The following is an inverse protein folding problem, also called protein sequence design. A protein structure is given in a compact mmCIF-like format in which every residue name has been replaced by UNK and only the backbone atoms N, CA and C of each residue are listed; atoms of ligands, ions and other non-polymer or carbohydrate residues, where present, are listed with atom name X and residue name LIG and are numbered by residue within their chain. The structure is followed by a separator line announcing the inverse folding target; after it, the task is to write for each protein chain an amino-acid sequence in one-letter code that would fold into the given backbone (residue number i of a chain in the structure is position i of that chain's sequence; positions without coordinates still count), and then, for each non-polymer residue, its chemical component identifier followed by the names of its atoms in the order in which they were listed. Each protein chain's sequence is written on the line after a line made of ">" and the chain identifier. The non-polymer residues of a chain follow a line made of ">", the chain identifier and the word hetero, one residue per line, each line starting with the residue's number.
data_IF_773256901954
#
_entry.id   IF_773256901954
#
_cell.length_a   1.000
_cell.length_b   1.000
_cell.length_c   1.000
_cell.angle_alpha   90.00
_cell.angle_beta   90.00
_cell.angle_gamma   90.00
#
_symmetry.space_group_name_H-M   'P 1'
#
loop_
_entity.id
_entity.type
_entity.pdbx_description
1 polymer ?
#
# COMPACT_ATOMS: atom_id res chain seq x y z
N UNK A 1 10.72 38.87 52.49
CA UNK A 1 10.10 37.41 52.80
C UNK A 1 9.36 37.38 51.98
N UNK A 2 8.86 38.01 50.93
CA UNK A 2 7.90 38.05 49.76
C UNK A 2 8.73 37.07 48.80
N UNK A 3 10.14 36.55 48.31
CA UNK A 3 10.23 35.68 47.38
C UNK A 3 9.91 34.05 47.15
N UNK A 4 10.08 33.42 49.06
CA UNK A 4 10.09 32.00 49.40
C UNK A 4 8.37 32.00 49.28
N UNK A 5 7.74 33.05 49.11
CA UNK A 5 6.46 32.36 48.57
C UNK A 5 5.89 32.25 47.16
N UNK A 6 6.92 32.78 46.43
CA UNK A 6 6.42 33.45 45.07
C UNK A 6 6.93 32.00 44.41
N UNK A 7 8.29 31.86 45.02
CA UNK A 7 9.25 30.05 44.98
C UNK A 7 7.80 28.92 44.85
N UNK A 8 7.20 29.03 46.15
CA UNK A 8 6.27 27.92 46.39
C UNK A 8 5.13 28.14 45.09
N UNK A 9 4.74 29.28 44.85
CA UNK A 9 3.50 28.96 43.32
C UNK A 9 4.18 28.72 42.42
N UNK A 10 5.01 29.21 41.97
CA UNK A 10 6.04 29.05 40.78
C UNK A 10 5.83 27.02 40.50
N UNK A 11 6.93 26.91 42.31
CA UNK A 11 6.70 25.46 42.31
C UNK A 11 5.76 24.60 41.62
N UNK A 12 4.42 25.00 42.31
CA UNK A 12 2.96 24.40 42.48
C UNK A 12 2.61 24.68 40.93
N UNK A 13 2.65 25.88 40.14
CA UNK A 13 2.40 25.72 38.77
C UNK A 13 2.82 24.72 37.86
N UNK A 14 4.02 24.65 37.92
CA UNK A 14 5.19 23.46 37.27
C UNK A 14 4.55 22.56 37.59
N UNK A 15 4.10 22.23 39.01
CA UNK A 15 3.90 20.61 39.11
C UNK A 15 2.41 20.29 38.76
N UNK A 16 1.43 21.43 38.58
CA UNK A 16 0.59 20.94 37.53
C UNK A 16 0.95 21.24 36.23
N UNK A 17 1.42 21.36 35.46
CA UNK A 17 1.82 21.97 34.42
C UNK A 17 1.92 20.32 33.89
N UNK A 18 3.07 19.60 34.55
CA UNK A 18 3.86 18.51 34.15
C UNK A 18 2.73 17.30 34.58
N UNK A 19 1.68 17.51 35.72
CA UNK A 19 0.53 16.56 35.74
C UNK A 19 -0.35 16.66 34.31
N UNK A 20 -0.61 18.05 34.10
CA UNK A 20 -1.04 17.94 32.44
C UNK A 20 -0.29 17.23 31.64
N UNK A 21 0.80 17.35 31.27
CA UNK A 21 1.18 16.90 29.90
C UNK A 21 2.00 15.67 30.38
N UNK A 22 2.27 15.29 31.30
CA UNK A 22 1.75 13.59 31.63
C UNK A 22 0.52 12.48 31.66
N UNK A 23 -0.43 13.61 31.73
CA UNK A 23 -1.81 13.01 31.40
C UNK A 23 -1.94 13.03 29.71
N UNK A 24 -1.56 14.14 28.85
CA UNK A 24 -1.62 14.15 27.57
C UNK A 24 -0.47 13.24 26.95
N UNK A 25 0.32 13.15 27.34
CA UNK A 25 1.30 11.76 27.07
C UNK A 25 0.39 10.11 27.27
N UNK A 26 0.14 9.97 28.54
CA UNK A 26 -0.50 8.37 28.81
C UNK A 26 -1.81 8.21 27.85
N UNK A 27 -2.90 9.28 27.16
CA UNK A 27 -3.99 9.44 26.47
C UNK A 27 -3.33 9.49 24.98
N UNK A 28 -1.70 9.91 24.71
CA UNK A 28 -1.53 9.54 23.17
C UNK A 28 -1.10 8.34 22.74
N UNK A 29 -0.21 7.62 24.52
CA UNK A 29 0.25 6.32 23.94
C UNK A 29 -1.04 5.12 24.06
N UNK A 30 -2.01 5.36 25.09
CA UNK A 30 -3.20 4.75 24.96
C UNK A 30 -3.86 5.12 23.23
N UNK A 31 -3.78 5.82 22.50
CA UNK A 31 -4.81 6.03 21.40
C UNK A 31 -3.22 5.43 20.65
N UNK A 32 -2.25 5.20 20.27
CA UNK A 32 -0.84 4.75 19.79
C UNK A 32 -1.28 3.01 19.64
N UNK A 33 -1.43 2.49 21.12
CA UNK A 33 -1.57 1.46 21.13
C UNK A 33 -3.09 0.54 20.95
N UNK A 34 -4.05 1.44 20.42
CA UNK A 34 -5.30 0.88 20.02
C UNK A 34 -5.61 1.32 18.53
N UNK A 35 -4.12 2.19 18.21
CA UNK A 35 -4.51 2.01 16.58
C UNK A 35 -3.60 0.84 16.19
N UNK A 36 -4.73 -0.19 16.16
CA UNK A 36 -4.00 -1.68 15.77
C UNK A 36 -3.62 -1.57 14.28
N UNK A 37 -2.79 -1.84 14.01
CA UNK A 37 -2.72 -1.69 12.52
C UNK A 37 -3.53 -2.54 11.79
N UNK A 38 -5.34 -2.19 10.63
CA UNK A 38 -5.68 -2.30 10.44
C UNK A 38 -4.90 -3.30 9.75
N UNK A 39 -4.68 -4.58 9.80
CA UNK A 39 -3.95 -5.50 9.15
C UNK A 39 -5.02 -5.40 7.50
N UNK A 40 -4.36 -5.15 6.89
CA UNK A 40 -5.13 -5.25 5.21
C UNK A 40 -5.25 -6.54 5.54
N UNK A 41 -6.65 -7.36 5.39
CA UNK A 41 -6.83 -8.12 5.29
C UNK A 41 -6.68 -8.96 4.24
N UNK A 42 -5.43 -9.52 3.61
CA UNK A 42 -5.28 -9.76 2.57
C UNK A 42 -6.55 -9.75 1.30
N UNK A 43 -6.35 -8.97 1.06
CA UNK A 43 -7.95 -8.86 -0.49
C UNK A 43 -7.60 -9.73 -0.82
N UNK A 44 -8.45 -10.94 -0.69
CA UNK A 44 -8.46 -11.91 -1.46
C UNK A 44 -8.20 -11.98 -3.12
N UNK A 45 -7.69 -12.49 -3.75
CA UNK A 45 -7.24 -12.61 -4.70
C UNK A 45 -8.45 -13.12 -6.17
N UNK A 46 -9.98 -12.79 -5.38
CA UNK A 46 -10.76 -12.53 -5.79
C UNK A 46 -11.06 -11.58 -7.07
N UNK A 47 -10.33 -11.35 -7.82
CA UNK A 47 -11.25 -10.69 -9.15
C UNK A 47 -9.44 -11.37 -9.72
N UNK A 48 -9.78 -12.56 -10.71
CA UNK A 48 -9.21 -12.25 -12.02
C UNK A 48 -9.83 -11.48 -12.73
N UNK A 49 -9.62 -10.62 -13.20
CA UNK A 49 -10.08 -9.62 -13.90
C UNK A 49 -9.72 -10.44 -15.40
N UNK A 50 -11.19 -10.69 -16.15
CA UNK A 50 -10.75 -11.65 -17.25
C UNK A 50 -9.68 -10.99 -18.10
N UNK A 51 -8.74 -11.93 -18.15
CA UNK A 51 -6.92 -11.10 -18.58
C UNK A 51 -7.43 -10.53 -19.82
N UNK A 52 -7.74 -9.53 -19.65
CA UNK A 52 -7.53 -8.42 -21.21
C UNK A 52 -6.52 -9.32 -21.90
N UNK A 53 -6.60 -10.38 -22.59
CA UNK A 53 -6.03 -10.65 -23.41
C UNK A 53 -5.10 -9.51 -23.89
N UNK A 54 -3.44 -9.01 -23.52
CA UNK A 54 -3.16 -7.77 -23.79
C UNK A 54 -2.58 -7.95 -24.98
N UNK A 55 -3.72 -7.04 -26.05
CA UNK A 55 -2.86 -7.12 -27.28
C UNK A 55 -2.35 -5.82 -27.50
N UNK A 56 -1.35 -6.49 -27.60
CA UNK A 56 -0.45 -5.15 -27.84
C UNK A 56 -0.68 -4.39 -28.61
N UNK A 57 -0.11 -3.22 -29.11
CA UNK A 57 -0.10 -2.36 -30.17
C UNK A 57 0.47 -2.82 -31.36
N UNK A 58 -0.40 -3.85 -32.29
CA UNK A 58 -0.13 -4.14 -33.36
C UNK A 58 -0.98 -5.39 -33.59
N UNK A 59 -1.90 -6.20 -32.50
CA UNK A 59 -2.73 -7.19 -32.75
C UNK A 59 -2.19 -8.42 -32.43
N UNK A 60 -0.64 -8.64 -31.66
CA UNK A 60 0.19 -9.52 -31.12
C UNK A 60 -0.51 -10.07 -29.85
N UNK A 61 -0.48 -11.05 -29.51
CA UNK A 61 -0.41 -11.72 -28.06
C UNK A 61 1.17 -11.26 -26.87
N UNK A 62 0.68 -11.16 -25.92
CA UNK A 62 2.21 -10.77 -25.28
C UNK A 62 3.75 -11.73 -25.77
N UNK A 63 2.85 -12.81 -25.85
CA UNK A 63 3.91 -14.00 -25.68
C UNK A 63 4.73 -13.81 -27.55
N UNK A 64 4.22 -13.32 -28.66
CA UNK A 64 4.48 -13.01 -29.84
C UNK A 64 5.28 -11.56 -29.79
N UNK A 65 4.85 -10.61 -28.90
CA UNK A 65 5.90 -9.65 -28.87
C UNK A 65 7.22 -9.50 -28.42
N UNK A 66 7.02 -10.58 -27.35
CA UNK A 66 8.44 -10.73 -26.37
C UNK A 66 8.89 -12.06 -27.04
N UNK A 67 8.92 -13.00 -27.79
CA UNK A 67 9.09 -13.99 -28.09
C UNK A 67 9.12 -14.33 -29.51
N UNK A 68 8.08 -13.81 -30.56
CA UNK A 68 8.17 -13.94 -31.54
C UNK A 68 7.72 -15.45 -31.88
N UNK A 69 8.17 -16.17 -33.43
CA UNK A 69 7.56 -17.15 -33.77
C UNK A 69 7.81 -18.50 -33.03
N UNK A 70 8.57 -18.15 -31.88
CA UNK A 70 9.06 -19.38 -30.85
C UNK A 70 7.96 -19.16 -29.54
N UNK A 71 7.54 -18.52 -29.95
CA UNK A 71 6.17 -19.18 -28.60
C UNK A 71 5.28 -20.48 -29.20
N UNK A 72 5.35 -21.28 -27.94
CA UNK A 72 3.99 -22.65 -28.35
C UNK A 72 3.03 -22.17 -27.23
N UNK A 73 3.07 -20.80 -26.42
CA UNK A 73 1.55 -20.40 -25.34
C UNK A 73 1.24 -19.36 -26.16
N UNK A 74 0.62 -19.13 -27.70
CA UNK A 74 -0.14 -18.26 -28.36
C UNK A 74 -1.42 -18.41 -27.41
N UNK A 75 -2.31 -17.63 -27.42
CA UNK A 75 -3.77 -17.74 -26.87
C UNK A 75 -4.51 -17.03 -27.91
N UNK A 76 -5.71 -17.90 -28.43
CA UNK A 76 -6.37 -16.58 -29.54
C UNK A 76 -7.29 -15.41 -29.11
N UNK A 77 -7.36 -14.61 -29.36
CA UNK A 77 -7.03 -13.93 -30.64
C UNK A 77 -5.90 -13.31 -30.60
N UNK A 78 -5.11 -13.97 -31.72
CA UNK A 78 -4.02 -13.07 -31.71
C UNK A 78 -3.35 -13.12 -33.17
N UNK A 79 -2.94 -11.74 -34.24
CA UNK A 79 -2.60 -11.60 -35.36
C UNK A 79 -1.60 -12.42 -35.51
N UNK A 80 -0.64 -12.87 -35.23
CA UNK A 80 0.62 -13.93 -35.97
C UNK A 80 0.81 -14.66 -36.95
N UNK A 81 1.37 -14.10 -37.95
CA UNK A 81 1.42 -15.28 -39.25
C UNK A 81 2.44 -16.67 -38.79
N UNK A 82 1.32 -17.31 -38.42
CA UNK A 82 2.14 -18.61 -38.29
C UNK A 82 1.93 -18.93 -39.74
N UNK A 83 3.89 -19.57 -39.62
CA UNK A 83 4.77 -19.54 -41.13
C UNK A 83 4.19 -21.22 -42.14
N UNK A 84 2.95 -21.58 -41.45
CA UNK A 84 2.48 -22.71 -42.27
C UNK A 84 1.19 -22.51 -42.87
N UNK A 85 1.11 -21.88 -43.34
CA UNK A 85 -0.16 -21.00 -44.40
C UNK A 85 0.33 -20.49 -45.74
N UNK A 86 1.54 -20.70 -46.41
CA UNK A 86 1.63 -20.06 -47.60
C UNK A 86 2.69 -21.23 -48.72
N UNK A 87 2.29 -22.26 -48.57
CA UNK A 87 2.75 -23.28 -49.73
C UNK A 87 1.59 -23.54 -50.79
N UNK A 88 0.68 -23.23 -51.60
CA UNK A 88 -0.11 -23.57 -52.74
C UNK A 88 -0.16 -22.89 -53.30
#
# INVERSE_FOLDING_TARGET
>A
MADSHQLREDVVAMQHQLVEITHRMANMEANISRRRPIQRRSQSRGRRSPARQHITTGGFCYYHFNYGARTHKCKKPCNWPSLTAEVA
#
